data_IF_781025390886
#
_entry.id   IF_781025390886
#
_cell.length_a   1.000
_cell.length_b   1.000
_cell.length_c   1.000
_cell.angle_alpha   90.00
_cell.angle_beta   90.00
_cell.angle_gamma   90.00
#
_symmetry.space_group_name_H-M   'P 1'
#
loop_
_entity.id
_entity.type
_entity.pdbx_description
1 polymer ?
#
# COMPACT_ATOMS: atom_id res chain seq x y z
N UNK A 1 10.37 -6.47 11.59
CA UNK A 1 9.16 -5.27 11.59
C UNK A 1 9.01 -4.43 10.57
N UNK A 2 9.48 -4.36 9.08
CA UNK A 2 9.47 -3.71 8.21
C UNK A 2 8.38 -3.14 7.12
N UNK A 3 7.62 -4.16 6.97
CA UNK A 3 6.12 -4.18 6.14
C UNK A 3 5.46 -5.13 7.06
N UNK A 4 4.16 -3.90 7.51
CA UNK A 4 2.71 -4.33 8.39
C UNK A 4 2.11 -3.67 7.68
N UNK A 5 0.62 -4.40 7.73
CA UNK A 5 -0.58 -3.87 6.96
C UNK A 5 -0.21 -3.40 5.46
N UNK A 6 0.45 -4.19 4.89
CA UNK A 6 1.01 -3.76 3.72
C UNK A 6 1.61 -2.58 3.15
N UNK A 7 2.53 -2.37 3.92
CA UNK A 7 3.15 -0.72 4.19
C UNK A 7 4.31 -1.36 4.48
N UNK A 8 5.53 -0.60 3.56
CA UNK A 8 6.67 -0.69 4.44
C UNK A 8 6.63 0.55 5.42
N UNK A 9 6.60 0.04 6.21
CA UNK A 9 6.80 1.26 7.36
C UNK A 9 7.27 1.31 7.99
N UNK A 10 8.55 0.28 8.06
CA UNK A 10 9.88 0.23 8.83
C UNK A 10 9.74 1.33 10.28
N UNK A 11 8.94 2.36 10.52
CA UNK A 11 9.48 3.02 11.73
C UNK A 11 8.78 2.98 12.84
N UNK A 12 7.83 2.00 13.30
CA UNK A 12 7.22 1.17 14.26
C UNK A 12 8.27 0.91 14.99
N UNK A 13 9.60 0.87 14.82
CA UNK A 13 10.60 0.59 15.86
C UNK A 13 11.08 1.79 16.82
N UNK A 14 10.56 3.06 15.72
CA UNK A 14 11.26 4.16 16.23
C UNK A 14 10.30 5.09 17.08
N UNK A 15 10.77 6.00 17.80
CA UNK A 15 10.52 6.62 19.10
C UNK A 15 10.24 8.35 18.20
N UNK A 16 9.29 8.76 18.31
CA UNK A 16 8.80 10.46 18.23
C UNK A 16 9.75 11.01 19.46
N UNK A 17 9.61 12.16 19.29
CA UNK A 17 10.11 13.27 20.30
C UNK A 17 9.67 13.51 22.16
N UNK A 18 8.49 12.54 22.11
CA UNK A 18 8.00 12.41 23.51
C UNK A 18 8.07 11.04 24.02
N UNK A 19 8.94 10.04 23.61
CA UNK A 19 9.53 8.97 23.78
C UNK A 19 7.86 7.72 23.49
N UNK A 20 7.07 7.99 22.58
CA UNK A 20 6.07 7.53 21.75
C UNK A 20 6.54 6.50 20.62
N UNK A 21 6.34 5.31 20.70
CA UNK A 21 6.34 4.28 19.34
C UNK A 21 5.66 4.90 18.50
N UNK A 22 5.88 5.22 16.91
CA UNK A 22 5.72 5.47 15.83
C UNK A 22 4.79 4.52 15.50
N UNK A 23 3.24 4.77 15.13
CA UNK A 23 2.22 3.63 14.39
C UNK A 23 2.44 2.78 15.28
N UNK A 24 2.13 3.25 16.80
CA UNK A 24 1.86 2.51 17.89
C UNK A 24 0.72 1.17 17.59
N UNK A 25 -0.53 1.59 17.17
CA UNK A 25 -1.14 0.92 16.51
C UNK A 25 -1.16 0.36 15.27
N UNK A 26 -0.40 -0.02 14.85
CA UNK A 26 0.01 -0.85 13.51
C UNK A 26 1.65 -1.98 13.60
N UNK A 27 2.02 -1.67 15.03
CA UNK A 27 3.14 -2.30 15.37
C UNK A 27 2.82 -3.90 15.60
N UNK A 28 3.01 -5.04 15.07
CA UNK A 28 3.17 -6.17 14.85
C UNK A 28 3.92 -7.09 14.22
N UNK A 29 4.27 -8.08 15.02
CA UNK A 29 3.56 -8.62 15.91
C UNK A 29 3.17 -7.88 17.75
N UNK A 30 1.85 -7.54 18.66
CA UNK A 30 1.87 -7.02 19.41
C UNK A 30 2.86 -7.31 20.89
N UNK A 31 3.87 -8.13 20.82
CA UNK A 31 4.56 -8.00 22.01
C UNK A 31 5.34 -6.97 21.65
N UNK A 32 5.97 -6.25 20.70
CA UNK A 32 6.45 -4.95 20.33
C UNK A 32 5.72 -3.63 20.46
N UNK A 33 4.32 -3.68 20.65
CA UNK A 33 3.36 -2.66 20.77
C UNK A 33 4.12 -2.06 22.36
N UNK A 34 4.42 -0.70 22.07
CA UNK A 34 4.53 -0.15 23.33
C UNK A 34 2.92 0.77 23.95
N UNK A 35 2.40 0.59 24.68
CA UNK A 35 1.35 0.94 25.12
C UNK A 35 1.54 1.90 26.02
N UNK A 36 1.26 3.07 25.36
CA UNK A 36 1.60 4.59 26.16
C UNK A 36 0.14 5.02 26.25
N UNK A 37 -0.28 5.76 27.54
CA UNK A 37 -1.37 6.59 27.90
C UNK A 37 -1.95 7.26 26.78
N UNK A 38 -3.00 7.36 26.38
CA UNK A 38 -3.60 7.87 25.33
C UNK A 38 -4.93 8.23 25.48
N UNK A 39 -5.17 9.60 25.27
CA UNK A 39 -6.06 10.68 25.51
C UNK A 39 -7.38 10.24 24.58
N UNK A 40 -8.44 9.30 24.70
CA UNK A 40 -9.41 9.23 23.54
C UNK A 40 -10.94 10.27 23.75
N UNK A 41 -11.34 11.13 22.98
CA UNK A 41 -12.41 11.20 22.91
C UNK A 41 -13.40 10.65 21.94
N UNK A 42 -15.05 10.85 22.55
CA UNK A 42 -15.89 10.61 21.09
C UNK A 42 -16.37 11.22 20.27
N UNK A 43 -16.13 11.42 18.90
CA UNK A 43 -16.02 12.40 18.02
C UNK A 43 -17.45 12.68 17.86
N UNK A 44 -17.70 14.03 17.77
CA UNK A 44 -18.92 14.88 17.53
C UNK A 44 -18.70 15.19 16.35
N UNK A 45 -18.13 15.39 15.03
CA UNK A 45 -18.18 15.41 13.41
C UNK A 45 -19.63 14.89 13.37
N UNK A 46 -20.10 15.57 12.60
CA UNK A 46 -20.72 14.91 11.37
C UNK A 46 -20.03 13.93 10.31
N UNK A 47 -20.92 12.53 10.02
CA UNK A 47 -20.20 11.76 8.67
C UNK A 47 -19.94 10.67 9.48
N UNK A 48 -19.34 9.82 8.62
CA UNK A 48 -19.09 8.05 8.81
C UNK A 48 -18.31 8.46 10.57
N UNK A 49 -17.95 8.84 11.40
CA UNK A 49 -16.98 9.33 12.47
C UNK A 49 -17.78 9.40 13.68
N UNK A 50 -18.91 10.06 12.95
CA UNK A 50 -19.64 10.36 14.74
C UNK A 50 -20.15 9.35 15.52
N UNK A 51 -19.57 10.06 17.17
CA UNK A 51 -19.79 8.64 18.09
C UNK A 51 -18.54 7.65 17.85
N UNK A 52 -17.78 7.62 17.17
CA UNK A 52 -16.28 7.23 17.10
C UNK A 52 -15.11 7.42 18.31
N UNK A 53 -14.16 6.95 18.76
CA UNK A 53 -13.32 7.34 19.42
C UNK A 53 -12.34 7.88 18.67
N UNK A 54 -11.70 8.87 18.71
CA UNK A 54 -10.73 10.01 18.25
C UNK A 54 -9.45 10.30 19.18
N UNK A 55 -8.46 9.92 18.95
CA UNK A 55 -7.21 9.71 19.76
C UNK A 55 -7.01 11.58 19.47
N UNK A 56 -7.36 11.75 20.61
CA UNK A 56 -6.95 13.55 20.55
C UNK A 56 -5.52 13.79 20.90
N UNK A 57 -4.81 12.83 21.72
CA UNK A 57 -3.38 12.86 22.20
C UNK A 57 -2.81 13.34 20.51
N UNK A 58 -2.74 12.41 19.68
CA UNK A 58 -2.07 12.89 18.38
C UNK A 58 -2.71 14.07 17.49
N UNK A 59 -3.77 14.38 17.64
CA UNK A 59 -4.35 15.31 17.37
C UNK A 59 -3.94 17.05 17.61
N UNK A 60 -3.63 16.54 18.94
CA UNK A 60 -2.29 18.39 19.85
C UNK A 60 -1.04 18.17 18.87
N UNK A 61 -0.92 16.50 19.17
CA UNK A 61 0.60 16.94 18.52
C UNK A 61 0.73 17.50 17.05
N UNK A 62 -0.12 17.40 16.05
CA UNK A 62 -0.42 17.48 15.11
C UNK A 62 -0.82 19.08 14.94
N UNK A 63 -1.63 19.24 15.60
CA UNK A 63 -2.07 20.98 15.81
C UNK A 63 -0.58 21.98 16.07
N UNK A 64 0.26 21.22 17.13
CA UNK A 64 1.06 21.94 17.64
C UNK A 64 2.44 22.53 16.21
N UNK A 65 2.23 21.91 14.96
CA UNK A 65 2.91 21.67 14.02
C UNK A 65 2.54 21.97 13.05
N UNK A 66 1.29 22.95 13.13
CA UNK A 66 0.07 22.37 11.92
C UNK A 66 0.47 23.67 10.47
N UNK A 67 1.43 24.68 10.73
CA UNK A 67 1.50 25.86 9.95
C UNK A 67 3.09 25.16 9.31
N UNK A 68 4.14 24.41 9.92
CA UNK A 68 5.01 23.60 9.57
C UNK A 68 4.93 22.89 8.70
N UNK A 69 3.78 21.79 8.90
CA UNK A 69 3.51 20.96 8.12
C UNK A 69 2.67 21.39 7.18
N UNK A 70 2.19 22.34 6.72
CA UNK A 70 1.45 23.01 5.71
C UNK A 70 2.70 23.65 4.92
N UNK A 71 3.51 24.40 5.09
CA UNK A 71 4.79 24.83 4.66
C UNK A 71 5.54 23.46 3.76
N UNK A 72 5.88 22.72 4.69
CA UNK A 72 6.96 21.33 4.46
C UNK A 72 5.86 20.69 3.13
N UNK A 73 5.02 20.33 3.61
CA UNK A 73 4.30 19.63 1.84
C UNK A 73 4.23 20.67 1.00
N UNK A 74 4.05 21.84 0.91
CA UNK A 74 4.16 22.98 -0.20
C UNK A 74 5.52 22.27 -0.87
N UNK A 75 6.45 23.20 0.10
CA UNK A 75 7.97 22.46 -0.39
C UNK A 75 7.95 21.03 -0.74
N UNK A 76 7.89 20.20 -0.23
CA UNK A 76 8.10 18.95 -0.84
C UNK A 76 6.98 18.03 -2.10
N UNK A 77 5.94 18.53 -2.11
CA UNK A 77 5.17 18.89 -3.25
C UNK A 77 5.25 19.65 -4.65
N UNK A 78 5.99 20.70 -4.52
CA UNK A 78 7.23 21.68 -5.63
C UNK A 78 8.12 20.90 -6.36
N UNK A 79 8.77 20.41 -5.18
CA UNK A 79 9.93 19.24 -5.41
C UNK A 79 9.53 18.18 -6.42
N UNK A 80 8.34 17.50 -5.72
CA UNK A 80 8.30 16.30 -7.05
C UNK A 80 7.37 16.63 -7.84
N UNK A 81 6.57 17.99 -8.15
CA UNK A 81 6.04 18.55 -9.60
C UNK A 81 7.02 18.37 -9.92
N UNK A 82 8.37 19.51 -9.71
CA UNK A 82 9.66 19.55 -11.00
C UNK A 82 10.54 18.44 -11.65
N UNK A 83 10.35 17.74 -10.36
CA UNK A 83 11.21 15.89 -10.37
C UNK A 83 10.38 15.24 -11.52
N UNK A 84 9.17 15.43 -11.48
CA UNK A 84 8.18 14.82 -11.71
C UNK A 84 7.75 15.26 -14.10
N UNK A 85 8.56 16.44 -13.28
CA UNK A 85 7.76 16.86 -14.69
C UNK A 85 5.92 18.00 -15.29
N UNK A 86 5.72 17.69 -14.19
CA UNK A 86 4.42 17.62 -13.88
C UNK A 86 3.93 19.19 -14.30
N UNK A 87 2.75 19.40 -15.33
CA UNK A 87 2.72 20.26 -16.21
C UNK A 87 1.74 21.77 -15.38
N UNK A 88 0.70 20.91 -14.46
CA UNK A 88 -0.13 21.41 -13.79
C UNK A 88 -0.19 21.41 -12.15
N UNK A 89 -0.43 22.23 -11.44
CA UNK A 89 -0.17 22.56 -9.37
C UNK A 89 -1.08 21.41 -9.03
N UNK A 90 -2.21 20.73 -10.10
CA UNK A 90 -3.74 19.95 -9.33
C UNK A 90 -2.43 18.69 -9.51
N UNK A 91 -2.71 17.74 -8.54
CA UNK A 91 -2.47 16.45 -8.69
C UNK A 91 -3.79 14.95 -8.71
N UNK A 92 -3.50 14.37 -9.67
CA UNK A 92 -4.54 12.95 -9.94
C UNK A 92 -4.75 12.51 -8.54
N UNK A 93 -5.22 11.41 -8.41
CA UNK A 93 -5.55 10.59 -7.36
C UNK A 93 -4.12 9.74 -7.11
N UNK A 94 -3.68 9.37 -8.61
CA UNK A 94 -2.22 8.49 -8.47
C UNK A 94 -1.35 9.41 -8.70
N UNK A 95 -0.99 10.39 -8.73
CA UNK A 95 0.05 11.50 -8.23
C UNK A 95 -0.09 11.76 -7.03
N UNK A 96 -1.05 11.72 -6.30
CA UNK A 96 -1.22 12.29 -4.97
C UNK A 96 -1.14 10.83 -4.14
N UNK A 97 -1.34 9.85 -4.56
CA UNK A 97 -0.43 8.49 -3.73
C UNK A 97 0.70 8.33 -4.02
N UNK A 98 1.42 8.56 -5.04
CA UNK A 98 3.22 8.77 -5.04
C UNK A 98 3.16 9.84 -4.60
N UNK A 99 2.93 11.01 -4.55
CA UNK A 99 3.44 11.99 -3.52
C UNK A 99 3.29 12.08 -2.23
N UNK A 100 2.12 11.23 -1.63
CA UNK A 100 1.71 10.71 -0.12
C UNK A 100 3.01 9.69 0.20
N UNK A 101 3.31 8.91 -0.84
CA UNK A 101 4.12 7.82 -0.48
C UNK A 101 5.60 8.49 0.32
N UNK A 102 5.68 9.49 -0.67
CA UNK A 102 6.90 10.37 -0.15
C UNK A 102 6.86 10.64 1.38
N UNK A 103 6.20 11.49 1.31
CA UNK A 103 5.62 11.95 3.21
C UNK A 103 5.81 10.59 4.40
N UNK A 104 4.66 9.74 3.82
CA UNK A 104 5.00 8.36 4.76
C UNK A 104 6.40 7.79 4.79
N UNK A 105 7.23 7.70 3.58
CA UNK A 105 8.02 6.94 4.04
C UNK A 105 9.41 8.05 4.77
N UNK A 106 9.21 9.24 4.35
CA UNK A 106 10.24 9.89 5.13
C UNK A 106 10.94 9.95 6.27
N UNK A 107 10.00 9.55 7.21
CA UNK A 107 10.11 9.19 8.59
C UNK A 107 11.35 7.89 8.40
N UNK A 108 11.00 6.82 8.19
CA UNK A 108 11.58 5.90 8.15
C UNK A 108 13.25 6.08 7.16
N UNK A 109 13.10 6.68 6.04
CA UNK A 109 14.17 6.97 5.60
C UNK A 109 15.02 8.30 6.48
N UNK A 110 14.75 8.76 6.82
CA UNK A 110 15.44 9.98 8.07
C UNK A 110 16.27 9.21 9.19
N UNK A 111 15.54 7.95 9.36
CA UNK A 111 16.03 6.90 10.86
C UNK A 111 17.11 5.88 10.30
N UNK A 112 16.94 5.81 9.00
CA UNK A 112 18.23 4.51 8.54
C UNK A 112 18.71 5.31 7.16
N UNK A 113 18.67 6.32 6.39
CA UNK A 113 19.49 6.53 5.64
C UNK A 113 21.00 6.80 6.11
N UNK A 114 22.03 6.46 5.15
CA UNK A 114 23.64 6.23 5.87
C UNK A 114 23.85 7.48 6.41
N UNK A 115 24.03 8.76 6.14
CA UNK A 115 24.25 9.39 6.89
C UNK A 115 23.69 10.43 7.82
N UNK A 116 24.27 10.23 9.01
CA UNK A 116 23.71 10.91 10.14
C UNK A 116 22.42 10.43 10.66
N UNK A 117 21.81 9.23 10.66
CA UNK A 117 20.92 8.85 11.09
C UNK A 117 19.54 9.67 11.86
N UNK A 118 18.57 9.57 12.44
CA UNK A 118 18.23 10.32 13.15
C UNK A 118 17.77 9.16 14.09
N UNK A 119 17.90 9.12 15.73
CA UNK A 119 17.10 8.10 16.60
C UNK A 119 16.08 8.72 17.54
N UNK A 120 15.66 9.31 16.98
CA UNK A 120 14.13 10.33 17.42
C UNK A 120 13.75 10.97 16.40
N UNK A 121 12.47 10.76 16.08
CA UNK A 121 12.06 11.87 15.74
C UNK A 121 11.42 13.09 15.89
N UNK A 122 11.89 14.23 15.36
CA UNK A 122 11.35 15.56 15.92
C UNK A 122 9.63 15.98 15.66
N UNK A 123 9.36 17.03 16.41
CA UNK A 123 7.77 16.94 16.11
C UNK A 123 7.07 17.16 14.77
N UNK A 124 7.57 18.16 13.61
CA UNK A 124 7.22 17.94 12.53
C UNK A 124 7.28 16.79 11.99
N UNK A 125 8.30 15.79 11.76
CA UNK A 125 8.71 14.41 11.11
C UNK A 125 7.13 13.60 11.99
N UNK A 126 6.95 13.62 13.40
CA UNK A 126 5.72 12.69 13.98
C UNK A 126 4.95 12.93 13.35
N UNK A 127 4.36 14.35 13.56
CA UNK A 127 3.66 15.05 12.92
C UNK A 127 2.57 14.63 11.37
N UNK A 128 3.83 14.33 10.62
CA UNK A 128 4.03 14.31 9.15
C UNK A 128 3.46 12.88 8.68
N UNK A 129 4.60 11.80 9.35
CA UNK A 129 3.35 10.11 9.46
C UNK A 129 2.29 10.29 9.75
N UNK A 130 1.93 10.73 10.49
CA UNK A 130 0.12 10.91 10.60
C UNK A 130 -0.05 11.68 9.58
N UNK A 131 0.12 12.50 9.05
CA UNK A 131 -0.39 13.57 7.93
C UNK A 131 -0.25 13.14 6.88
N UNK A 132 1.09 12.28 6.32
CA UNK A 132 1.52 12.32 5.05
C UNK A 132 1.12 10.97 4.60
N UNK A 133 -0.25 9.83 5.37
CA UNK A 133 -0.61 8.71 5.23
C UNK A 133 -1.89 8.64 4.96
N UNK A 134 -2.52 9.75 5.19
CA UNK A 134 -4.33 10.32 4.75
C UNK A 134 -4.34 10.02 3.15
N UNK A 135 -3.74 11.23 1.92
CA UNK A 135 -4.30 10.58 0.97
C UNK A 135 -3.69 9.39 0.33
N UNK A 136 -2.72 8.96 0.38
CA UNK A 136 -2.83 7.36 0.02
C UNK A 136 -3.82 7.09 0.23
N UNK A 137 -4.38 6.31 1.82
CA UNK A 137 -5.37 5.44 2.10
C UNK A 137 -6.73 6.17 1.54
N UNK A 138 -7.15 7.15 1.06
CA UNK A 138 -8.23 6.91 0.23
C UNK A 138 -7.91 6.52 -1.04
N UNK A 139 -6.98 6.43 -1.94
CA UNK A 139 -6.69 5.16 -2.25
C UNK A 139 -6.38 3.58 -2.58
N UNK A 140 -5.71 3.29 -1.29
CA UNK A 140 -6.00 2.03 -1.00
C UNK A 140 -7.32 1.77 -0.92
N UNK A 141 -8.11 2.43 0.08
CA UNK A 141 -9.61 2.13 0.62
C UNK A 141 -10.13 1.43 -0.52
N UNK A 142 -10.14 2.46 -1.65
CA UNK A 142 -11.12 2.52 -3.03
C UNK A 142 -9.97 1.08 -4.08
N UNK A 143 -8.67 0.85 -3.90
CA UNK A 143 -8.26 -0.31 -4.36
C UNK A 143 -8.86 -1.52 -3.89
N UNK A 144 -8.79 -1.47 -2.51
CA UNK A 144 -9.26 -2.83 -1.65
C UNK A 144 -10.44 -3.23 -2.31
N UNK A 145 -11.72 -2.38 -2.68
CA UNK A 145 -12.91 -2.49 -3.10
C UNK A 145 -13.05 -2.58 -4.50
N UNK A 146 -12.03 -2.61 -5.45
CA UNK A 146 -11.71 -3.04 -6.61
C UNK A 146 -12.84 -1.51 -7.27
N UNK A 147 -12.58 -0.47 -6.33
CA UNK A 147 -13.02 0.83 -7.00
C UNK A 147 -11.75 2.03 -8.04
N UNK A 148 -12.63 1.83 -9.57
CA UNK A 148 -11.55 2.09 -10.50
C UNK A 148 -11.50 3.68 -10.73
N UNK A 149 -12.56 4.60 -9.44
CA UNK A 149 -12.08 5.88 -9.08
C UNK A 149 -11.00 6.41 -9.13
N UNK A 150 -10.05 5.60 -8.85
CA UNK A 150 -8.52 5.80 -8.38
C UNK A 150 -7.85 6.07 -9.96
N UNK A 151 -8.45 5.71 -11.22
CA UNK A 151 -8.02 5.72 -12.54
C UNK A 151 -8.43 6.75 -13.33
N UNK A 152 -9.50 7.71 -12.42
CA UNK A 152 -9.94 9.17 -13.14
C UNK A 152 -8.39 10.19 -13.07
N UNK A 153 -8.82 10.53 -14.70
CA UNK A 153 -7.21 11.44 -14.85
C UNK A 153 -7.74 13.33 -14.77
N UNK A 154 -8.90 13.36 -13.81
CA UNK A 154 -8.66 14.82 -13.89
C UNK A 154 -8.53 14.73 -12.30
N UNK A 155 -8.19 16.09 -11.99
CA UNK A 155 -7.86 16.41 -10.73
C UNK A 155 -9.14 16.58 -9.22
N UNK A 156 -8.98 15.89 -8.63
CA UNK A 156 -10.38 16.39 -7.46
C UNK A 156 -10.22 17.45 -6.37
N UNK A 157 -11.16 18.16 -6.11
CA UNK A 157 -11.18 19.17 -5.15
C UNK A 157 -11.01 19.09 -3.64
N UNK A 158 -10.56 19.54 -2.80
CA UNK A 158 -10.86 18.67 -1.35
C UNK A 158 -11.74 18.30 -1.16
N UNK A 159 -13.32 19.04 -1.44
CA UNK A 159 -14.10 18.54 -0.95
C UNK A 159 -14.78 16.95 -1.04
N UNK A 160 -14.47 17.31 -3.01
CA UNK A 160 -15.01 15.49 -3.82
C UNK A 160 -13.56 14.89 -3.07
N UNK A 161 -12.67 14.97 -2.68
CA UNK A 161 -11.32 13.89 -1.65
C UNK A 161 -12.21 13.77 -0.23
N UNK A 162 -12.61 14.35 0.38
CA UNK A 162 -13.12 14.61 1.46
C UNK A 162 -14.85 13.52 1.79
N UNK A 163 -15.71 13.98 0.69
CA UNK A 163 -16.43 12.80 0.57
C UNK A 163 -16.18 11.55 0.10
N UNK A 164 -15.54 11.39 -0.68
CA UNK A 164 -14.94 10.07 -0.80
C UNK A 164 -14.42 9.62 0.13
N UNK A 165 -13.67 10.25 1.21
CA UNK A 165 -13.03 9.37 2.50
C UNK A 165 -13.86 9.37 3.52
N UNK A 166 -14.77 9.81 3.47
CA UNK A 166 -16.06 10.04 4.39
C UNK A 166 -16.74 8.52 4.18
N UNK A 167 -17.33 8.73 2.67
CA UNK A 167 -18.28 7.78 2.23
C UNK A 167 -17.72 6.22 2.13
N UNK A 168 -16.47 6.20 2.02
CA UNK A 168 -15.68 5.12 1.64
C UNK A 168 -15.50 4.93 3.44
N UNK A 169 -15.49 5.31 4.04
CA UNK A 169 -14.80 4.81 5.87
C UNK A 169 -13.46 5.18 5.86
N UNK A 170 -12.50 5.34 4.78
CA UNK A 170 -11.02 5.97 4.88
C UNK A 170 -10.51 6.33 6.31
N UNK A 171 -11.97 7.11 6.88
CA UNK A 171 -11.79 8.29 8.00
C UNK A 171 -11.70 7.14 9.22
N UNK A 172 -11.84 6.07 8.97
CA UNK A 172 -12.30 4.99 9.91
C UNK A 172 -11.00 3.59 10.20
N UNK A 173 -10.64 3.69 11.35
CA UNK A 173 -8.56 2.78 11.28
C UNK A 173 -9.90 1.30 11.34
N UNK A 174 -9.09 -0.11 11.36
CA UNK A 174 -9.40 -1.11 11.04
C UNK A 174 -9.81 -1.66 12.56
N UNK A 175 -9.39 -0.96 13.82
CA UNK A 175 -9.57 -0.88 15.11
C UNK A 175 -11.18 -0.26 15.56
N UNK A 176 -11.61 0.26 14.67
CA UNK A 176 -12.73 1.07 14.60
C UNK A 176 -12.82 2.71 15.54
N UNK A 177 -11.74 3.15 15.39
CA UNK A 177 -11.53 4.73 16.06
C UNK A 177 -11.56 5.33 14.44
N UNK A 178 -12.03 6.55 14.73
CA UNK A 178 -12.22 7.58 13.81
C UNK A 178 -10.55 8.59 13.84
N UNK A 179 -10.53 8.71 12.19
CA UNK A 179 -9.84 10.18 12.19
C UNK A 179 -9.86 11.25 13.22
N UNK A 180 -9.15 12.09 14.35
CA UNK A 180 -9.21 13.24 14.98
C UNK A 180 -9.47 14.35 13.66
N UNK A 181 -8.65 14.47 13.08
CA UNK A 181 -8.71 16.10 11.89
C UNK A 181 -10.58 16.08 11.81
N UNK A 182 -10.30 17.59 12.16
CA UNK A 182 -12.18 18.34 11.87
C UNK A 182 -12.06 18.15 10.58
N UNK A 183 -13.46 18.39 9.53
CA UNK A 183 -13.47 18.03 8.66
C UNK A 183 -12.63 19.61 7.79
N UNK A 184 -12.50 20.09 8.47
CA UNK A 184 -12.07 21.92 8.10
C UNK A 184 -10.37 21.38 7.80
N UNK A 185 -9.92 20.73 8.78
CA UNK A 185 -8.68 20.57 8.72
C UNK A 185 -7.86 19.42 7.88
N UNK A 186 -8.98 18.50 7.48
CA UNK A 186 -8.81 17.89 6.23
C UNK A 186 -9.04 18.48 5.49
N UNK A 187 -10.40 19.28 4.70
CA UNK A 187 -10.20 19.93 3.88
C UNK A 187 -8.74 20.56 3.40
N UNK A 188 -8.24 22.05 4.62
CA UNK A 188 -6.93 22.35 4.38
C UNK A 188 -5.89 21.73 3.78
N UNK A 189 -5.77 20.40 4.50
CA UNK A 189 -4.53 20.03 4.09
C UNK A 189 -4.45 19.04 2.83
N UNK A 190 -5.84 18.30 2.73
CA UNK A 190 -6.05 18.06 0.79
C UNK A 190 -5.72 19.20 0.11
N UNK A 191 -6.74 20.31 0.33
CA UNK A 191 -6.62 21.38 -0.74
C UNK A 191 -4.74 21.69 -0.58
N UNK A 192 -3.86 21.62 0.05
CA UNK A 192 -2.62 21.96 0.13
C UNK A 192 -1.88 20.88 -0.84
N UNK A 193 -2.29 19.26 -0.18
CA UNK A 193 -1.68 17.76 -0.84
C UNK A 193 -1.86 18.18 -2.50
N UNK A 194 -3.39 18.73 -2.62
CA UNK A 194 -3.48 17.99 -4.19
C UNK A 194 -3.63 19.17 -4.95
N UNK A 195 -4.42 19.83 -4.49
CA UNK A 195 -4.62 21.62 -5.42
C UNK A 195 -3.58 22.69 -5.18
N UNK A 196 -2.44 22.76 -4.33
CA UNK A 196 -1.24 23.21 -4.33
C UNK A 196 -2.02 25.04 -3.99
N UNK A 197 -3.32 24.83 -2.92
CA UNK A 197 -3.58 26.27 -2.38
C UNK A 197 -2.70 26.92 -1.58
N UNK A 198 -1.47 26.82 -1.00
CA UNK A 198 -0.70 27.66 0.12
C UNK A 198 0.03 28.34 -0.44
N UNK A 199 -0.72 29.90 -0.06
CA UNK A 199 -0.36 30.99 -0.56
C UNK A 199 0.53 31.95 0.18
N UNK A 200 1.28 31.59 1.70
CA UNK A 200 1.78 32.04 2.65
C UNK A 200 3.18 32.35 2.05
N UNK A 201 3.86 32.81 2.49
CA UNK A 201 5.48 32.56 2.83
C UNK A 201 5.96 31.48 3.31
N UNK A 202 6.84 30.27 2.00
CA UNK A 202 8.06 29.46 2.66
C UNK A 202 9.00 30.07 3.68
N UNK A 203 8.93 30.51 4.63
CA UNK A 203 9.79 30.91 5.74
C UNK A 203 9.92 30.26 6.75
N UNK A 204 9.29 29.10 7.49
CA UNK A 204 9.03 28.52 8.49
C UNK A 204 10.66 27.83 8.57
N UNK A 205 11.37 28.13 9.59
CA UNK A 205 13.14 27.48 9.97
C UNK A 205 12.32 26.40 10.44
N UNK A 206 11.05 25.70 10.52
CA UNK A 206 11.46 23.72 11.05
C UNK A 206 10.59 23.52 9.82
N UNK A 207 10.11 23.79 8.80
CA UNK A 207 9.63 23.00 7.36
C UNK A 207 11.44 23.24 6.53
N UNK A 208 12.30 24.34 6.67
CA UNK A 208 13.35 24.33 5.76
C UNK A 208 14.36 22.91 6.46
N UNK A 209 14.32 23.23 7.88
CA UNK A 209 15.00 22.16 8.35
C UNK A 209 14.45 20.78 7.89
N UNK A 210 13.54 20.48 8.15
CA UNK A 210 13.21 19.21 7.66
C UNK A 210 13.28 19.16 6.18
N UNK A 211 13.02 19.48 5.56
CA UNK A 211 13.68 19.52 4.01
C UNK A 211 14.77 19.66 3.68
N UNK A 212 15.34 19.91 4.40
CA UNK A 212 17.31 20.27 4.22
C UNK A 212 17.57 18.40 4.83
N UNK A 213 17.13 18.08 5.98
CA UNK A 213 17.02 16.88 6.65
C UNK A 213 17.10 15.81 5.66
N UNK A 214 16.62 16.03 4.80
CA UNK A 214 16.56 15.04 3.63
C UNK A 214 18.00 15.07 2.90
N UNK A 215 18.80 15.58 2.85
CA UNK A 215 20.75 15.45 1.88
C UNK A 215 20.36 15.44 0.82
N UNK A 216 19.75 13.63 0.51
CA UNK A 216 20.39 13.37 -0.78
C UNK A 216 19.35 12.77 -1.35
N UNK A 217 18.39 13.69 -1.96
CA UNK A 217 16.99 14.06 -2.61
C UNK A 217 17.03 12.47 -3.52
N UNK A 218 18.39 12.06 -4.55
CA UNK A 218 17.70 10.91 -5.25
C UNK A 218 17.98 10.29 -4.63
N UNK A 219 18.71 9.70 -3.19
CA UNK A 219 18.65 8.69 -2.70
C UNK A 219 17.45 8.52 -2.00
N UNK A 220 16.66 9.43 -1.39
CA UNK A 220 15.69 9.38 -0.94
C UNK A 220 14.47 8.86 -2.07
N UNK A 221 14.06 9.63 -3.35
CA UNK A 221 13.65 9.42 -4.04
C UNK A 221 13.45 7.37 -4.62
N UNK A 222 15.01 7.22 -4.40
CA UNK A 222 15.53 5.54 -4.90
C UNK A 222 14.74 4.82 -3.64
N UNK A 223 14.57 5.13 -2.56
CA UNK A 223 14.25 4.45 -1.79
C UNK A 223 12.55 4.46 -1.31
N UNK A 224 11.68 5.83 -1.78
CA UNK A 224 10.29 5.90 -1.68
C UNK A 224 10.00 5.45 -2.85
N UNK A 225 10.81 4.88 -3.95
CA UNK A 225 9.91 4.54 -5.29
C UNK A 225 10.38 3.15 -4.96
N UNK A 226 11.54 2.62 -4.52
CA UNK A 226 11.68 0.98 -4.41
C UNK A 226 10.85 0.04 -3.21
N UNK A 227 10.25 1.33 -2.09
CA UNK A 227 9.64 0.29 -1.14
C UNK A 227 8.11 0.53 -1.51
N UNK A 228 7.82 1.63 -2.49
CA UNK A 228 6.28 1.70 -2.87
C UNK A 228 5.57 0.64 -3.95
N UNK A 229 6.54 0.37 -4.68
CA UNK A 229 6.80 -0.83 -6.08
C UNK A 229 6.92 -2.03 -5.48
N UNK A 230 7.93 -2.23 -4.27
CA UNK A 230 7.69 -3.54 -3.50
C UNK A 230 6.79 -3.53 -3.01
N UNK A 231 5.85 -2.75 -2.70
CA UNK A 231 4.35 -2.78 -1.68
C UNK A 231 3.55 -3.38 -2.62
N UNK A 232 3.52 -2.49 -3.79
CA UNK A 232 2.36 -2.68 -4.98
C UNK A 232 2.63 -4.75 -5.59
N UNK A 233 3.87 -4.87 -5.83
CA UNK A 233 4.52 -6.38 -6.08
C UNK A 233 3.45 -7.19 -5.62
N UNK A 234 4.31 -6.75 -4.16
CA UNK A 234 3.16 -7.95 -3.16
C UNK A 234 2.00 -8.18 -3.49
N UNK A 235 1.55 -7.04 -3.32
CA UNK A 235 -0.09 -6.65 -3.70
C UNK A 235 -0.70 -7.24 -5.01
N UNK A 236 0.16 -7.37 -5.73
CA UNK A 236 -0.17 -7.61 -7.49
C UNK A 236 -0.56 -9.26 -7.14
N UNK A 237 0.66 -10.22 -6.61
CA UNK A 237 0.81 -11.09 -6.46
C UNK A 237 -0.25 -11.78 -5.42
N UNK A 238 -0.55 -11.30 -4.39
CA UNK A 238 -1.75 -11.49 -3.75
C UNK A 238 -3.21 -12.09 -4.20
N UNK A 239 -3.06 -10.65 -5.38
CA UNK A 239 -4.99 -10.50 -5.70
C UNK A 239 -4.60 -11.69 -6.94
N UNK A 240 -3.35 -11.51 -7.85
CA UNK A 240 -3.14 -12.73 -9.10
C UNK A 240 -3.33 -13.79 -8.24
N UNK A 241 -2.57 -14.63 -7.46
CA UNK A 241 -3.12 -15.74 -6.62
C UNK A 241 -4.39 -16.00 -6.40
N UNK A 242 -4.95 -14.73 -5.54
CA UNK A 242 -6.31 -15.18 -5.24
C UNK A 242 -7.75 -15.65 -6.44
N UNK A 243 -7.05 -14.74 -7.74
CA UNK A 243 -8.09 -15.20 -8.63
C UNK A 243 -8.41 -16.79 -8.86
N UNK A 244 -6.89 -17.11 -8.87
CA UNK A 244 -6.97 -18.62 -9.26
C UNK A 244 -7.44 -19.54 -8.02
N UNK A 245 -7.25 -19.12 -6.79
CA UNK A 245 -7.76 -19.73 -5.47
C UNK A 245 -9.14 -19.61 -5.24
N UNK A 246 -9.56 -18.61 -5.97
CA UNK A 246 -11.29 -18.19 -5.60
C UNK A 246 -11.66 -19.44 -6.41
N UNK A 247 -11.60 -19.59 -7.67
CA UNK A 247 -12.13 -20.10 -9.11
C UNK A 247 -11.52 -21.86 -8.28
N UNK A 248 -10.82 -22.28 -7.89
CA UNK A 248 -10.53 -23.25 -6.92
C UNK A 248 -11.84 -23.81 -6.04
N UNK A 249 -12.44 -22.99 -5.16
CA UNK A 249 -12.82 -22.47 -3.77
C UNK A 249 -14.45 -22.87 -4.35
N UNK A 250 -14.80 -22.11 -5.75
CA UNK A 250 -15.95 -21.77 -6.21
C UNK A 250 -16.63 -22.88 -7.08
N UNK A 251 -15.56 -24.02 -7.19
CA UNK A 251 -16.25 -25.19 -7.55
C UNK A 251 -16.34 -26.70 -6.84
N UNK A 252 -17.68 -27.13 -7.24
CA UNK A 252 -17.99 -28.01 -6.11
C UNK A 252 -17.28 -29.52 -6.89
N UNK A 253 -16.32 -30.46 -5.82
CA UNK A 253 -15.81 -31.69 -6.55
C UNK A 253 -14.40 -31.49 -6.78
N UNK A 254 -13.80 -30.22 -7.17
CA UNK A 254 -12.66 -30.07 -7.74
C UNK A 254 -11.88 -29.91 -6.34
N UNK A 255 -11.83 -29.86 -5.02
CA UNK A 255 -10.96 -30.17 -3.96
C UNK A 255 -11.65 -31.10 -3.37
N UNK A 256 -10.22 -31.82 -2.54
CA UNK A 256 -10.68 -32.88 -1.07
C UNK A 256 -10.38 -31.93 0.01
N UNK A 257 -11.10 -32.25 1.11
CA UNK A 257 -10.83 -31.13 2.43
C UNK A 257 -9.33 -31.06 2.74
N UNK A 258 -8.72 -31.69 1.89
CA UNK A 258 -6.61 -30.96 2.87
C UNK A 258 -6.39 -29.76 1.90
N UNK A 259 -6.81 -30.05 0.70
CA UNK A 259 -7.03 -28.73 -0.32
C UNK A 259 -7.70 -27.54 -0.19
N UNK A 260 -9.09 -27.79 0.67
CA UNK A 260 -9.82 -27.03 0.74
C UNK A 260 -8.94 -26.05 1.81
N UNK A 261 -8.87 -26.79 2.76
CA UNK A 261 -7.91 -26.51 4.12
C UNK A 261 -6.69 -25.77 3.74
N UNK A 262 -6.16 -25.83 2.76
CA UNK A 262 -4.82 -24.73 2.42
C UNK A 262 -5.24 -23.78 1.20
N UNK A 263 -6.62 -23.87 0.22
CA UNK A 263 -6.86 -22.87 -0.56
C UNK A 263 -7.46 -21.72 0.63
N UNK A 264 -8.09 -21.79 1.49
CA UNK A 264 -8.90 -21.06 2.73
C UNK A 264 -7.37 -20.15 3.23
N UNK A 265 -6.51 -21.55 3.62
CA UNK A 265 -5.36 -20.82 4.38
C UNK A 265 -4.84 -19.36 3.68
N UNK A 266 -4.88 -19.65 1.78
CA UNK A 266 -3.84 -18.69 1.09
C UNK A 266 -4.87 -17.78 0.77
N UNK A 267 -6.30 -17.79 0.73
CA UNK A 267 -7.15 -16.82 0.34
C UNK A 267 -7.19 -15.94 1.57
N UNK A 268 -7.41 -16.50 2.88
CA UNK A 268 -7.60 -15.66 3.81
C UNK A 268 -6.17 -14.91 4.00
N UNK A 269 -4.80 -15.24 3.02
CA UNK A 269 -3.65 -14.37 3.16
C UNK A 269 -3.63 -13.61 2.26
N UNK A 270 -4.26 -13.91 1.10
CA UNK A 270 -3.90 -12.94 -0.64
C UNK A 270 -5.09 -11.94 -0.40
N UNK A 271 -6.51 -12.15 -0.19
CA UNK A 271 -7.38 -11.28 -0.32
C UNK A 271 -8.17 -11.08 0.40
N UNK A 272 -8.47 -9.91 0.69
CA UNK A 272 -9.63 -8.99 1.62
C UNK A 272 -10.79 -9.01 0.87
N UNK A 273 -11.94 -9.66 1.46
CA UNK A 273 -13.34 -9.45 1.30
C UNK A 273 -13.75 -8.33 1.91
N UNK A 274 -14.32 -7.22 0.57
CA UNK A 274 -14.76 -6.00 0.81
C UNK A 274 -16.10 -5.73 1.60
N UNK A 275 -16.93 -7.30 1.66
CA UNK A 275 -18.00 -7.00 2.84
C UNK A 275 -19.06 -7.35 1.38
N UNK A 276 -20.71 -7.22 1.89
CA UNK A 276 -21.28 -7.32 1.34
C UNK A 276 -21.85 -6.72 0.05
N UNK A 277 -22.10 -6.83 -0.99
CA UNK A 277 -22.84 -5.99 -1.81
C UNK A 277 -21.78 -6.00 -3.25
N UNK A 278 -20.18 -6.49 -2.75
CA UNK A 278 -19.26 -6.85 -3.84
C UNK A 278 -19.07 -7.99 -4.65
N UNK A 279 -19.04 -7.95 -5.90
CA UNK A 279 -18.33 -9.38 -6.45
C UNK A 279 -17.02 -9.33 -6.58
N UNK A 280 -16.62 -10.34 -5.85
CA UNK A 280 -15.13 -11.09 -5.75
C UNK A 280 -14.37 -10.88 -7.20
N UNK A 281 -15.06 -11.31 -7.95
CA UNK A 281 -14.51 -11.41 -9.14
C UNK A 281 -13.46 -9.65 -9.69
N UNK A 282 -15.09 -9.45 -9.83
CA UNK A 282 -14.88 -7.48 -10.48
C UNK A 282 -14.15 -6.85 -9.39
N UNK A 283 -14.04 -6.98 -8.08
CA UNK A 283 -13.09 -6.57 -7.12
C UNK A 283 -11.46 -6.88 -7.34
N UNK A 284 -11.71 -8.32 -7.87
CA UNK A 284 -10.00 -8.78 -7.82
C UNK A 284 -9.31 -8.49 -9.01
N UNK A 285 -10.33 -8.27 -10.00
CA UNK A 285 -10.09 -7.92 -11.59
C UNK A 285 -9.46 -6.01 -11.67
N UNK A 286 -10.49 -5.61 -10.45
CA UNK A 286 -10.20 -4.16 -10.47
C UNK A 286 -9.28 -3.75 -9.89
N UNK A 287 -8.72 -3.85 -8.30
CA UNK A 287 -7.84 -4.52 -8.34
C UNK A 287 -6.72 -4.21 -8.79
N UNK A 288 -6.38 -5.74 -9.25
CA UNK A 288 -5.33 -5.32 -10.44
C UNK A 288 -4.81 -4.55 -11.54
N UNK A 289 -6.23 -3.65 -12.41
CA UNK A 289 -5.66 -2.37 -12.91
C UNK A 289 -5.16 -1.24 -12.10
N UNK A 290 -5.99 -1.44 -10.62
CA UNK A 290 -5.42 -0.21 -10.14
C UNK A 290 -4.05 0.19 -10.04
N UNK A 291 -3.18 -1.26 -9.61
CA UNK A 291 -2.32 -1.73 -9.22
C UNK A 291 -1.06 -1.50 -10.37
N UNK A 292 -1.49 -2.27 -11.45
CA UNK A 292 -0.81 -1.98 -12.63
C UNK A 292 -0.68 -0.74 -13.14
N UNK A 293 -1.84 0.87 -13.11
CA UNK A 293 -1.75 1.98 -13.54
C UNK A 293 -0.75 2.64 -11.88
N UNK A 294 -0.77 2.16 -10.76
CA UNK A 294 0.02 2.74 -9.65
C UNK A 294 1.69 2.31 -9.86
N UNK A 295 1.89 0.99 -10.61
CA UNK A 295 3.37 0.79 -10.84
C UNK A 295 3.67 1.32 -12.38
N UNK A 296 2.57 2.09 -12.72
CA UNK A 296 2.89 2.45 -14.61
C UNK A 296 3.50 3.90 -13.87
N UNK A 297 2.59 4.82 -12.78
CA UNK A 297 2.77 6.11 -12.37
C UNK A 297 4.28 5.96 -11.44
N UNK A 298 4.65 4.97 -11.04
CA UNK A 298 5.86 4.73 -10.08
C UNK A 298 6.92 3.94 -11.37
N UNK A 299 6.84 4.31 -12.37
CA UNK A 299 7.92 4.11 -13.68
C UNK A 299 8.16 2.44 -14.02
N UNK A 300 6.99 1.49 -13.53
CA UNK A 300 7.48 0.07 -14.33
C UNK A 300 6.68 -0.32 -14.86
N UNK A 301 6.33 0.25 -16.31
CA UNK A 301 5.58 -0.57 -17.23
C UNK A 301 5.62 -1.72 -17.66
N UNK A 302 7.38 -2.74 -17.73
CA UNK A 302 7.64 -3.67 -17.76
C UNK A 302 6.75 -4.59 -16.99
N UNK A 303 6.49 -4.43 -15.74
CA UNK A 303 6.00 -5.74 -14.78
C UNK A 303 4.56 -5.90 -15.88
N UNK A 304 3.60 -4.87 -16.33
CA UNK A 304 2.02 -4.91 -16.76
C UNK A 304 2.51 -5.63 -18.29
N UNK A 305 3.51 -5.18 -18.89
CA UNK A 305 4.11 -5.91 -20.48
C UNK A 305 4.59 -7.56 -20.03
N UNK A 306 5.19 -7.94 -18.83
CA UNK A 306 5.44 -9.28 -18.39
C UNK A 306 3.92 -10.39 -18.49
N UNK A 307 3.15 -9.50 -17.67
CA UNK A 307 2.13 -10.19 -17.53
C UNK A 307 0.91 -10.35 -18.65
N UNK A 308 0.66 -9.58 -19.57
CA UNK A 308 0.04 -9.32 -20.77
C UNK A 308 0.54 -10.91 -21.46
N UNK A 309 1.94 -10.86 -21.44
CA UNK A 309 2.89 -11.52 -22.45
C UNK A 309 3.02 -13.10 -21.90
N UNK A 310 2.14 -13.37 -20.35
CA UNK A 310 2.03 -14.19 -19.68
C UNK A 310 0.38 -14.45 -19.57
N UNK A 311 -0.02 -14.09 -20.55
CA UNK A 311 -1.80 -14.17 -20.23
C UNK A 311 -2.23 -14.24 -19.14
N UNK A 312 -1.70 -13.39 -18.05
CA UNK A 312 -2.43 -13.23 -16.38
C UNK A 312 -3.01 -12.05 -15.79
N UNK A 313 -2.97 -11.39 -17.30
CA UNK A 313 -3.96 -10.03 -17.46
C UNK A 313 -3.88 -9.91 -19.17
N UNK A 314 -5.33 -8.82 -19.11
CA UNK A 314 -5.61 -8.18 -20.34
C UNK A 314 -4.84 -7.26 -21.20
N UNK A 315 -4.41 -6.89 -22.26
CA UNK A 315 -4.10 -5.67 -22.83
C UNK A 315 -4.58 -4.14 -22.46
N UNK A 316 -5.90 -4.40 -22.73
CA UNK A 316 -6.64 -3.95 -22.20
C UNK A 316 -7.00 -3.10 -20.52
N UNK A 317 -7.12 -3.81 -19.50
CA UNK A 317 -7.02 -3.53 -18.18
C UNK A 317 -7.29 -5.23 -17.85
N UNK A 318 -7.22 -5.14 -16.12
CA UNK A 318 -6.69 -6.00 -15.53
C UNK A 318 -7.41 -7.23 -15.37
N UNK A 319 -8.55 -7.50 -15.78
CA UNK A 319 -10.23 -7.96 -15.60
C UNK A 319 -9.33 -9.90 -15.19
N UNK A 320 -10.35 -10.57 -14.64
CA UNK A 320 -10.36 -11.77 -13.60
C UNK A 320 -10.36 -12.47 -15.24
N UNK A 321 -9.38 -13.71 -14.89
CA UNK A 321 -9.08 -14.14 -16.55
C UNK A 321 -9.21 -15.80 -16.01
N UNK A 322 -9.11 -16.47 -15.06
CA UNK A 322 -9.22 -17.98 -14.82
C UNK A 322 -10.32 -18.27 -15.68
N UNK A 323 -11.46 -17.87 -15.54
CA UNK A 323 -12.95 -18.94 -16.35
C UNK A 323 -12.38 -18.73 -17.82
N UNK A 324 -11.91 -17.63 -18.54
CA UNK A 324 -11.67 -17.59 -19.93
C UNK A 324 -11.12 -18.76 -20.54
N UNK A 325 -9.69 -19.44 -19.54
CA UNK A 325 -9.20 -20.36 -19.88
C UNK A 325 -9.28 -22.03 -19.90
N UNK A 326 -9.65 -22.25 -21.06
CA UNK A 326 -10.19 -23.70 -21.41
C UNK A 326 -9.37 -24.66 -21.00
N UNK A 327 -9.71 -25.86 -19.97
CA UNK A 327 -9.02 -27.24 -20.02
C UNK A 327 -9.69 -27.66 -18.09
N UNK A 328 -8.75 -27.76 -17.33
CA UNK A 328 -8.43 -28.77 -16.08
C UNK A 328 -8.51 -27.29 -15.29
N UNK A 329 -9.83 -27.12 -14.62
CA UNK A 329 -9.04 -26.29 -13.58
C UNK A 329 -8.34 -25.88 -12.63
N UNK A 330 -7.52 -27.40 -12.09
CA UNK A 330 -6.74 -27.15 -11.74
C UNK A 330 -5.06 -27.02 -11.77
N UNK A 331 -5.29 -27.64 -13.10
CA UNK A 331 -3.82 -27.56 -13.91
C UNK A 331 -4.00 -25.83 -14.81
N UNK A 332 -4.88 -25.32 -14.85
CA UNK A 332 -4.87 -23.79 -15.13
C UNK A 332 -4.68 -22.92 -13.85
N UNK A 333 -5.17 -23.03 -12.66
CA UNK A 333 -4.86 -22.57 -11.63
C UNK A 333 -3.25 -22.62 -10.76
N UNK A 334 -2.61 -24.45 -11.25
CA UNK A 334 -1.88 -24.48 -10.92
C UNK A 334 -0.22 -23.34 -11.33
N UNK A 335 -0.60 -23.85 -13.01
CA UNK A 335 -0.15 -22.74 -13.97
C UNK A 335 0.08 -21.28 -13.59
N UNK A 336 -1.22 -20.73 -13.34
CA UNK A 336 -1.43 -19.65 -12.97
C UNK A 336 -0.47 -18.73 -11.99
N UNK A 337 -1.23 -20.18 -10.53
CA UNK A 337 -0.32 -19.97 -9.33
C UNK A 337 1.29 -19.65 -9.31
N UNK A 338 1.65 -20.50 -10.34
CA UNK A 338 3.25 -20.48 -10.09
C UNK A 338 3.63 -19.20 -10.98
N UNK A 339 2.98 -18.87 -12.49
CA UNK A 339 3.57 -18.22 -13.36
C UNK A 339 3.10 -16.50 -12.43
N UNK A 340 2.44 -15.89 -11.51
CA UNK A 340 2.33 -15.36 -11.16
C UNK A 340 3.88 -15.09 -9.90
N UNK A 341 3.56 -15.90 -8.95
CA UNK A 341 5.01 -15.62 -8.47
C UNK A 341 6.17 -15.83 -9.22
N UNK A 342 6.77 -16.19 -10.39
CA UNK A 342 8.10 -16.76 -11.10
C UNK A 342 7.91 -15.03 -12.06
N UNK A 343 7.10 -14.75 -12.03
CA UNK A 343 6.92 -13.41 -13.21
C UNK A 343 7.16 -12.36 -12.01
N UNK A 344 6.79 -12.09 -11.33
CA UNK A 344 6.96 -11.00 -10.15
C UNK A 344 7.66 -11.04 -9.24
N UNK A 345 8.07 -11.63 -8.89
CA UNK A 345 9.00 -12.13 -7.79
C UNK A 345 10.54 -11.45 -8.18
N UNK A 346 10.54 -11.49 -9.30
CA UNK A 346 12.24 -11.37 -9.69
C UNK A 346 12.13 -9.05 -9.54
N UNK A 347 10.92 -8.97 -10.01
CA UNK A 347 10.91 -7.53 -9.19
C UNK A 347 10.92 -7.39 -8.04
N UNK A 348 10.23 -7.84 -7.23
CA UNK A 348 10.20 -7.60 -6.06
C UNK A 348 12.09 -7.88 -5.19
N UNK A 349 12.58 -8.93 -6.06
CA UNK A 349 13.68 -8.91 -5.53
C UNK A 349 14.92 -7.54 -5.95
N UNK A 350 14.84 -7.08 -6.79
CA UNK A 350 15.62 -5.82 -7.66
C UNK A 350 14.98 -4.62 -6.79
N UNK A 351 13.60 -4.48 -6.28
CA UNK A 351 13.02 -3.45 -5.48
C UNK A 351 13.54 -3.57 -4.33
N UNK A 352 13.43 -4.93 -3.20
CA UNK A 352 14.28 -5.41 -1.98
C UNK A 352 15.53 -4.94 -2.05
N UNK A 353 16.12 -5.07 -3.33
CA UNK A 353 17.73 -5.20 -3.07
C UNK A 353 17.97 -3.50 -3.09
N UNK A 354 17.27 -3.14 -3.86
CA UNK A 354 17.54 -1.03 -4.49
C UNK A 354 16.90 -0.93 -2.90
N UNK A 355 15.65 -0.97 -2.16
CA UNK A 355 15.64 -0.79 -0.43
C UNK A 355 17.10 -1.24 0.31
N UNK A 356 17.29 -2.30 0.56
CA UNK A 356 18.53 -2.38 0.95
C UNK A 356 20.13 -1.68 0.62
N UNK A 357 19.92 -1.30 -0.02
CA UNK A 357 21.05 -0.63 -0.73
C UNK A 357 21.06 1.06 -0.38
N UNK A 358 19.66 1.20 -0.33
CA UNK A 358 19.77 2.67 0.75
C UNK A 358 19.67 2.80 2.19
N UNK A 359 20.01 1.77 2.55
CA UNK A 359 20.03 1.70 4.34
C UNK A 359 20.94 1.18 4.88
N UNK A 360 21.69 1.74 6.17
CA UNK A 360 23.18 1.29 6.27
C UNK A 360 22.94 0.38 7.82
N UNK A 361 21.47 -0.18 8.17
CA UNK A 361 21.90 -0.75 9.70
C UNK A 361 21.66 -2.53 9.91
N UNK A 362 21.13 -2.95 9.06
CA UNK A 362 20.45 -3.93 9.26
C UNK A 362 21.44 -5.45 8.56
N UNK A 363 22.23 -5.56 9.24
CA UNK A 363 23.01 -6.76 9.32
C UNK A 363 22.86 -8.28 9.51
N UNK A 364 21.45 -7.90 10.56
CA UNK A 364 21.43 -8.91 11.46
C UNK A 364 19.47 -9.44 11.65
N UNK A 365 18.55 -8.49 10.37
CA UNK A 365 17.24 -8.63 10.43
C UNK A 365 16.73 -8.10 8.86
N UNK A 366 17.34 -8.69 7.95
CA UNK A 366 17.00 -8.17 6.31
C UNK A 366 15.70 -8.87 6.03
N UNK A 367 14.33 -8.15 5.84
CA UNK A 367 13.73 -8.65 4.71
C UNK A 367 14.44 -9.88 3.72
N UNK A 368 13.85 -11.09 3.80
CA UNK A 368 14.54 -11.86 2.83
C UNK A 368 13.44 -11.92 1.32
N UNK A 369 13.62 -12.39 0.30
CA UNK A 369 12.74 -12.71 -0.98
C UNK A 369 12.07 -13.71 -0.20
N UNK A 370 12.34 -14.58 0.55
CA UNK A 370 11.14 -15.80 1.21
C UNK A 370 9.99 -15.31 2.12
N UNK A 371 10.56 -14.13 2.99
CA UNK A 371 9.73 -13.50 3.95
C UNK A 371 8.17 -13.36 3.13
N UNK A 372 8.67 -12.34 2.01
CA UNK A 372 7.87 -11.89 0.98
C UNK A 372 7.14 -12.52 0.21
N UNK A 373 7.70 -13.99 -0.28
CA UNK A 373 6.88 -15.25 -0.41
C UNK A 373 5.92 -15.56 0.49
N UNK A 374 6.03 -15.56 1.36
CA UNK A 374 5.36 -16.12 2.70
C UNK A 374 4.31 -15.13 2.97
N UNK A 375 4.58 -13.75 2.84
CA UNK A 375 3.45 -12.64 3.01
C UNK A 375 2.85 -12.64 1.87
N UNK A 376 2.86 -12.67 0.95
CA UNK A 376 1.97 -13.30 -0.64
C UNK A 376 0.73 -13.79 -0.76
N UNK A 377 1.33 -15.46 -0.03
CA UNK A 377 0.10 -16.16 -0.14
C UNK A 377 0.00 -17.24 1.11
N UNK A 378 1.06 -16.69 2.12
CA UNK A 378 1.40 -17.75 3.21
C UNK A 378 1.87 -18.97 3.05
N UNK A 379 2.74 -19.89 3.96
CA UNK A 379 3.18 -21.05 3.78
C UNK A 379 2.61 -22.25 3.62
N UNK A 380 1.32 -21.85 2.76
CA UNK A 380 0.58 -22.82 2.61
C UNK A 380 0.65 -23.15 1.22
N UNK A 381 0.69 -22.18 0.18
CA UNK A 381 1.06 -21.87 -0.93
C UNK A 381 1.59 -23.38 -1.75
N UNK A 382 3.09 -23.58 -1.16
CA UNK A 382 3.96 -24.41 -2.01
C UNK A 382 3.40 -25.97 -1.73
N UNK A 383 3.00 -26.02 -0.38
CA UNK A 383 2.36 -27.49 -0.45
C UNK A 383 0.85 -27.62 -1.34
N UNK A 384 0.34 -26.66 -1.63
CA UNK A 384 -1.08 -26.58 -2.58
C UNK A 384 -0.69 -26.92 -3.64
N UNK A 385 0.25 -26.15 -4.51
CA UNK A 385 0.80 -26.67 -5.56
C UNK A 385 1.23 -27.79 -6.20
N UNK A 386 1.91 -27.95 -5.11
CA UNK A 386 2.40 -29.83 -5.07
C UNK A 386 1.28 -30.89 -5.03
N UNK A 387 0.60 -30.58 -4.86
CA UNK A 387 -0.95 -31.20 -4.22
C UNK A 387 -1.75 -31.07 -5.97
N UNK A 388 -1.86 -29.98 -6.41
CA UNK A 388 -3.01 -30.06 -7.46
C UNK A 388 -1.63 -30.44 -8.83
N UNK A 389 -0.61 -30.42 -8.41
CA UNK A 389 0.31 -30.74 -9.68
C UNK A 389 0.56 -32.42 -9.60
N UNK A 390 0.12 -33.09 -8.57
CA UNK A 390 0.76 -34.36 -8.43
C UNK A 390 -0.80 -35.19 -8.72
N UNK A 391 -1.70 -34.75 -8.67
CA UNK A 391 -3.20 -35.27 -8.99
C UNK A 391 -3.44 -35.15 -10.60
N UNK A 392 -2.86 -33.81 -10.97
CA UNK A 392 -3.22 -33.81 -12.94
C UNK A 392 -2.29 -35.00 -13.53
N UNK A 393 -1.23 -35.64 -12.71
CA UNK A 393 -0.89 -37.05 -13.37
C UNK A 393 -1.36 -38.18 -13.41
N UNK A 394 -2.93 -38.00 -12.59
CA UNK A 394 -3.62 -39.21 -13.43
C UNK A 394 -4.80 -38.93 -13.75
N UNK A 395 -5.39 -38.03 -14.42
CA UNK A 395 -6.55 -38.06 -15.07
C UNK A 395 -5.69 -37.35 -16.49
N UNK A 396 -5.32 -38.44 -16.87
CA UNK A 396 -5.21 -38.02 -18.94
C UNK A 396 -4.67 -36.51 -18.91
N UNK A 397 -3.51 -36.16 -19.82
CA UNK A 397 -3.21 -35.34 -20.89
C UNK A 397 -3.69 -35.95 -22.31
N UNK A 398 -4.40 -34.68 -22.85
CA UNK A 398 -4.44 -34.34 -23.96
C UNK A 398 -2.82 -34.18 -24.75
N UNK A 399 -3.20 -35.33 -25.58
CA UNK A 399 -1.50 -35.10 -26.61
C UNK A 399 -2.25 -33.90 -27.30
N UNK A 400 -1.31 -32.93 -27.33
CA UNK A 400 -0.71 -31.44 -28.28
C UNK A 400 -1.06 -30.21 -28.19
N UNK A 401 -0.54 -29.88 -27.20
CA UNK A 401 -0.29 -28.04 -27.72
C UNK A 401 1.37 -27.77 -27.51
N UNK A 402 2.32 -27.21 -27.98
CA UNK A 402 3.14 -27.07 -28.25
C UNK A 402 4.06 -26.25 -27.36
N UNK A 403 5.49 -26.82 -26.92
CA UNK A 403 6.09 -25.74 -25.65
C UNK A 403 6.33 -24.62 -25.14
#
# INVERSE_FOLDING_TARGET
MEFDYDVWNGICTFHSHDGRQIGENNTGPDVYKEVIETEHKICKFEGSRNGLPINVTALRQVMAVWGDALQFTTLLRNDYIRRRGLSGPRLTLRQGYVFSKLGAAWPAYLARKRSNPITSLPALETAFFTLGVGPFMIVRTFMERGDLAVLHDDPLTAAELYEMADGSGTLISAGGKGCAGSKKLILDFLDVTMNGTFDKPLDSVEALRALNSIGDWDEFYAYVYATSRLELLVRLTQYLCAQSLWSLQSRDGVLNEAEQALVKNCLDKSYHVPGEGYDDRTVMGNFIQVVLALLDELEMPEVRTALVNASLVNSGNGGYLIDQVGGDVRVSAARRLRLATELVFPFCRQELDATHRTLQRYQSTTITLDDLRTRACGPSLQPLLALLETRTNLQGAPTGVPA
#
